data_IF_003364997925
#
_entry.id   IF_003364997925
#
_cell.length_a   1.000
_cell.length_b   1.000
_cell.length_c   1.000
_cell.angle_alpha   90.00
_cell.angle_beta   90.00
_cell.angle_gamma   90.00
#
_symmetry.space_group_name_H-M   'P 1'
#
loop_
_entity.id
_entity.type
_entity.pdbx_description
1 polymer ?
#
# COMPACT_ATOMS: atom_id res chain seq x y z
N UNK A 1 46.59 -20.48 27.33
CA UNK A 1 46.63 -19.34 26.88
C UNK A 1 46.56 -18.73 25.70
N UNK A 2 45.52 -19.41 24.78
CA UNK A 2 44.85 -18.23 23.94
C UNK A 2 45.62 -16.96 22.84
N UNK A 3 45.29 -17.47 21.38
CA UNK A 3 44.33 -17.30 20.34
C UNK A 3 45.00 -18.31 19.28
N UNK A 4 43.60 -18.91 19.04
CA UNK A 4 44.09 -19.50 17.51
C UNK A 4 43.69 -18.20 16.49
N UNK A 5 44.33 -18.28 15.26
CA UNK A 5 44.10 -17.24 14.54
C UNK A 5 42.24 -17.47 13.90
N UNK A 6 42.01 -16.29 13.33
CA UNK A 6 40.87 -16.54 12.80
C UNK A 6 40.66 -16.88 11.47
N UNK A 7 39.82 -17.81 11.80
CA UNK A 7 39.47 -18.64 10.24
C UNK A 7 39.01 -17.61 9.21
N UNK A 8 39.46 -18.06 8.25
CA UNK A 8 38.81 -17.05 7.06
C UNK A 8 37.41 -17.66 6.37
N UNK A 9 36.29 -17.16 7.05
CA UNK A 9 34.72 -17.83 6.65
C UNK A 9 34.60 -16.99 5.04
N UNK A 10 35.15 -17.18 4.58
CA UNK A 10 34.56 -16.71 2.72
C UNK A 10 33.34 -17.55 3.06
N UNK A 11 32.28 -16.95 2.91
CA UNK A 11 30.49 -17.02 2.67
C UNK A 11 30.52 -16.49 1.46
N UNK A 12 30.89 -15.56 0.39
CA UNK A 12 30.65 -15.21 -1.00
C UNK A 12 29.24 -15.96 -1.43
N UNK A 13 28.48 -15.78 -0.82
CA UNK A 13 26.96 -15.90 -2.30
C UNK A 13 26.88 -15.45 -3.07
N UNK A 14 26.37 -15.89 -4.14
CA UNK A 14 26.40 -15.33 -5.30
C UNK A 14 25.74 -13.42 -4.96
N UNK A 15 26.92 -12.58 -5.49
CA UNK A 15 25.82 -10.87 -5.44
C UNK A 15 24.36 -11.41 -5.68
N UNK A 16 24.18 -10.26 -4.61
CA UNK A 16 22.67 -10.00 -4.97
C UNK A 16 22.29 -8.90 -6.86
N UNK A 17 21.27 -9.71 -7.31
CA UNK A 17 21.09 -9.74 -8.72
C UNK A 17 20.93 -8.20 -8.62
N UNK A 18 21.84 -7.78 -9.77
CA UNK A 18 21.71 -6.44 -9.76
C UNK A 18 20.58 -5.82 -10.10
N UNK A 19 19.87 -4.46 -9.43
CA UNK A 19 18.59 -3.58 -9.38
C UNK A 19 17.97 -4.21 -10.94
N UNK A 20 16.74 -4.65 -11.15
CA UNK A 20 16.28 -4.64 -13.11
C UNK A 20 16.82 -3.09 -13.40
N UNK A 21 16.94 -3.28 -14.74
CA UNK A 21 17.54 -2.48 -15.56
C UNK A 21 15.81 -1.15 -15.36
N UNK A 22 16.19 -0.25 -15.30
CA UNK A 22 15.21 0.79 -14.77
C UNK A 22 14.20 0.97 -15.52
N UNK A 23 13.31 0.45 -15.24
CA UNK A 23 12.00 0.25 -15.95
C UNK A 23 11.54 1.90 -16.15
N UNK A 24 11.16 2.09 -17.14
CA UNK A 24 10.28 3.60 -17.72
C UNK A 24 9.34 3.64 -16.46
N UNK A 25 9.54 4.95 -15.87
CA UNK A 25 8.89 5.18 -15.07
C UNK A 25 6.88 5.09 -15.81
N UNK A 26 6.52 5.81 -16.83
CA UNK A 26 5.18 5.83 -16.99
C UNK A 26 4.86 4.13 -17.30
N UNK A 27 5.86 3.20 -17.97
CA UNK A 27 5.20 1.90 -18.11
C UNK A 27 5.47 1.60 -16.53
N UNK A 28 6.04 1.55 -15.64
CA UNK A 28 5.94 1.18 -14.21
C UNK A 28 4.23 1.96 -13.73
N UNK A 29 3.93 3.25 -13.93
CA UNK A 29 2.74 3.98 -13.34
C UNK A 29 1.47 3.00 -13.99
N UNK A 30 1.39 2.79 -15.31
CA UNK A 30 0.85 2.09 -16.16
C UNK A 30 0.36 0.54 -15.78
N UNK A 31 1.64 -0.27 -15.32
CA UNK A 31 1.65 -1.67 -15.41
C UNK A 31 1.06 -2.42 -13.22
N UNK A 32 1.64 -0.90 -12.47
CA UNK A 32 1.31 -0.91 -11.61
C UNK A 32 -0.13 -1.57 -10.95
N UNK A 33 -0.89 -2.80 -10.42
CA UNK A 33 -1.95 -2.92 -9.99
C UNK A 33 -2.48 -3.36 -8.40
N UNK A 34 -3.71 -3.03 -7.61
CA UNK A 34 -3.66 -3.84 -6.44
C UNK A 34 -3.55 -5.04 -6.81
N UNK A 35 -3.09 -5.54 -6.78
CA UNK A 35 -3.08 -7.25 -6.59
C UNK A 35 -3.85 -8.04 -4.64
N UNK A 36 -4.44 -8.74 -5.34
CA UNK A 36 -5.40 -9.85 -4.18
C UNK A 36 -4.97 -11.10 -4.52
N UNK A 37 -5.04 -11.86 -5.59
CA UNK A 37 -5.12 -13.33 -6.11
C UNK A 37 -3.62 -13.71 -6.60
N UNK A 38 -3.03 -12.87 -6.72
CA UNK A 38 -1.29 -13.27 -7.85
C UNK A 38 -0.16 -13.01 -7.12
N UNK A 39 0.14 -13.30 -5.83
CA UNK A 39 1.26 -13.51 -5.20
C UNK A 39 1.51 -14.84 -4.54
N UNK A 40 2.33 -15.10 -4.54
CA UNK A 40 3.07 -16.52 -4.91
C UNK A 40 3.02 -16.90 -3.20
N UNK A 41 3.66 -16.07 -2.16
CA UNK A 41 4.31 -16.34 -1.24
C UNK A 41 5.43 -16.78 -0.90
N UNK A 42 6.34 -16.10 -1.85
CA UNK A 42 7.75 -16.77 -1.86
C UNK A 42 8.31 -15.03 -0.98
N UNK A 43 9.84 -15.66 -0.23
CA UNK A 43 10.49 -14.67 0.63
C UNK A 43 11.09 -13.15 -0.68
N UNK A 44 10.79 -12.86 0.06
CA UNK A 44 11.38 -11.31 -0.88
C UNK A 44 12.84 -11.06 0.02
N UNK A 45 13.49 -10.55 -1.02
CA UNK A 45 15.33 -9.97 -0.26
C UNK A 45 14.98 -9.32 0.59
N UNK A 46 15.83 -9.26 1.32
CA UNK A 46 16.15 -8.27 2.23
C UNK A 46 16.57 -6.91 1.73
N UNK A 47 17.63 -6.84 0.69
CA UNK A 47 17.56 -5.41 -0.18
C UNK A 47 16.64 -5.22 -0.89
N UNK A 48 15.88 -5.80 -1.53
CA UNK A 48 14.82 -5.05 -2.39
C UNK A 48 13.66 -4.72 -1.67
N UNK A 49 13.26 -5.09 -0.29
CA UNK A 49 12.66 -4.54 0.72
C UNK A 49 13.08 -3.27 1.01
N UNK A 50 14.33 -3.10 1.64
CA UNK A 50 15.15 -1.88 1.90
C UNK A 50 15.05 -0.75 0.75
N UNK A 51 15.47 -1.20 -0.84
CA UNK A 51 14.84 -0.27 -2.18
C UNK A 51 13.66 0.29 -1.77
N UNK A 52 12.38 -0.39 -1.31
CA UNK A 52 11.25 -0.17 -1.47
C UNK A 52 10.79 0.76 -0.28
N UNK A 53 11.04 0.23 0.44
CA UNK A 53 10.93 1.13 1.74
C UNK A 53 11.64 2.71 1.86
N UNK A 54 12.85 2.60 1.37
CA UNK A 54 13.73 3.72 1.05
C UNK A 54 13.24 4.63 0.22
N UNK A 55 12.71 4.05 -0.79
CA UNK A 55 11.32 4.84 -2.08
C UNK A 55 10.47 5.47 -1.13
N UNK A 56 9.25 4.95 -0.56
CA UNK A 56 8.29 5.43 0.47
C UNK A 56 8.98 6.63 1.13
N UNK A 57 10.09 6.08 1.90
CA UNK A 57 10.40 7.18 2.77
C UNK A 57 11.14 8.61 2.18
N UNK A 58 11.16 8.47 1.00
CA UNK A 58 11.46 9.40 -0.33
C UNK A 58 10.52 10.46 -1.18
N UNK A 59 8.94 10.40 -0.16
CA UNK A 59 8.47 10.92 -0.55
C UNK A 59 8.45 12.62 0.11
N UNK A 60 7.68 13.58 -0.16
CA UNK A 60 7.60 14.33 -0.15
C UNK A 60 6.70 14.54 1.60
N UNK A 61 6.69 15.52 2.09
CA UNK A 61 5.59 15.64 3.41
C UNK A 61 5.90 17.11 3.88
N UNK A 62 4.58 17.61 3.98
CA UNK A 62 4.30 18.49 5.03
C UNK A 62 5.15 19.03 5.79
N UNK A 63 5.87 20.15 5.96
CA UNK A 63 6.92 20.72 6.67
C UNK A 63 8.00 20.22 7.15
N UNK A 64 8.32 18.73 5.67
CA UNK A 64 9.21 17.89 6.20
C UNK A 64 8.85 16.66 7.17
N UNK A 65 7.53 16.83 7.86
CA UNK A 65 7.25 16.21 8.85
C UNK A 65 7.30 14.80 9.01
N UNK A 66 7.44 14.12 7.83
CA UNK A 66 7.73 12.73 7.61
C UNK A 66 6.64 11.34 8.60
N UNK A 67 5.40 11.90 8.59
CA UNK A 67 4.57 11.66 9.64
C UNK A 67 4.07 10.33 9.46
N UNK A 68 5.09 9.48 8.88
CA UNK A 68 4.87 7.95 8.65
C UNK A 68 5.48 6.76 9.41
N UNK A 69 4.89 5.70 9.57
CA UNK A 69 5.26 4.54 10.27
C UNK A 69 5.35 3.47 8.92
N UNK A 70 6.42 2.90 9.37
CA UNK A 70 5.87 1.63 8.57
C UNK A 70 6.05 0.20 9.26
N UNK A 71 4.95 -0.34 9.80
CA UNK A 71 4.94 -1.85 10.43
C UNK A 71 5.04 -3.20 9.73
N UNK A 72 5.94 -3.71 9.75
CA UNK A 72 6.31 -5.12 8.95
C UNK A 72 5.56 -6.33 9.70
N UNK A 73 4.95 -6.86 9.45
CA UNK A 73 3.99 -7.97 9.79
C UNK A 73 4.20 -9.30 8.67
N UNK A 74 5.14 -9.91 9.94
CA UNK A 74 5.31 -11.31 8.98
C UNK A 74 4.78 -12.30 9.79
N UNK A 75 4.30 -12.09 11.23
CA UNK A 75 3.62 -13.49 11.95
C UNK A 75 2.40 -13.69 10.70
N UNK A 76 2.24 -15.07 10.78
CA UNK A 76 1.03 -15.84 10.43
C UNK A 76 -0.63 -15.69 11.14
N UNK A 77 0.29 -15.34 12.49
CA UNK A 77 -1.32 -15.45 13.39
C UNK A 77 -2.01 -14.00 13.35
N UNK A 78 -0.79 -13.10 13.27
CA UNK A 78 -1.35 -11.69 13.16
C UNK A 78 -1.98 -11.21 12.09
N UNK A 79 -1.54 -12.21 10.74
CA UNK A 79 -2.15 -12.11 9.32
C UNK A 79 -3.52 -12.35 9.28
N UNK A 80 -3.53 -13.42 9.88
CA UNK A 80 -4.90 -14.16 9.61
C UNK A 80 -6.26 -13.53 10.95
N UNK A 81 -5.61 -13.21 12.06
CA UNK A 81 -6.56 -12.14 12.85
C UNK A 81 -6.91 -11.20 11.85
N UNK A 82 -5.98 -10.37 11.32
CA UNK A 82 -6.41 -9.53 10.16
C UNK A 82 -7.46 -9.93 9.49
N UNK A 83 -6.88 -10.86 8.66
CA UNK A 83 -7.84 -11.47 7.58
C UNK A 83 -9.11 -11.83 7.80
N UNK A 84 -9.37 -12.37 9.37
CA UNK A 84 -10.70 -12.60 10.02
C UNK A 84 -11.69 -11.07 9.95
N UNK A 85 -10.63 -10.23 10.75
CA UNK A 85 -11.08 -9.19 10.73
C UNK A 85 -11.88 -8.39 9.28
N UNK A 86 -10.93 -8.16 8.29
CA UNK A 86 -11.58 -7.85 7.13
C UNK A 86 -12.73 -8.84 6.54
N UNK A 87 -12.87 -10.19 6.08
CA UNK A 87 -14.16 -10.93 6.04
C UNK A 87 -15.28 -10.50 6.71
N UNK A 88 -15.21 -10.47 8.67
CA UNK A 88 -16.80 -9.81 8.78
C UNK A 88 -16.60 -7.90 8.60
N UNK A 89 -15.99 -6.90 8.06
CA UNK A 89 -16.33 -5.76 7.33
C UNK A 89 -16.70 -6.20 6.06
N UNK A 90 -16.48 -7.04 5.14
CA UNK A 90 -16.40 -7.91 4.03
C UNK A 90 -18.03 -7.73 3.74
N UNK A 91 -18.26 -8.64 5.10
CA UNK A 91 -19.84 -9.02 5.06
C UNK A 91 -20.62 -7.77 5.39
N UNK A 92 -20.37 -6.95 6.48
CA UNK A 92 -20.74 -5.95 6.70
C UNK A 92 -21.51 -4.73 5.82
N UNK A 93 -20.39 -4.57 4.63
CA UNK A 93 -20.21 -3.78 3.43
C UNK A 93 -21.58 -4.62 2.66
N UNK A 94 -21.55 -5.85 2.89
CA UNK A 94 -22.56 -7.15 1.62
C UNK A 94 -24.10 -6.31 2.04
N UNK A 95 -23.90 -6.43 3.18
CA UNK A 95 -25.28 -6.22 3.99
C UNK A 95 -25.62 -4.59 3.54
N UNK A 96 -25.06 -4.11 3.28
CA UNK A 96 -25.16 -2.32 2.88
C UNK A 96 -26.18 -2.07 1.29
N UNK A 97 -25.41 -3.47 0.07
CA UNK A 97 -25.80 -3.46 -0.91
C UNK A 97 -26.85 -3.97 -1.05
N UNK A 98 -27.84 -2.80 -2.37
CA UNK A 98 -28.84 -3.19 -3.07
C UNK A 98 -28.82 -4.37 -3.33
N UNK A 99 -27.63 -4.77 -4.20
CA UNK A 99 -27.44 -6.01 -4.99
C UNK A 99 -26.12 -6.48 -4.34
N UNK A 100 -25.42 -7.66 -4.43
CA UNK A 100 -24.31 -8.24 -4.06
C UNK A 100 -23.32 -8.99 -4.70
N UNK A 101 -24.43 -8.88 -6.32
CA UNK A 101 -24.11 -10.19 -7.25
C UNK A 101 -22.85 -9.85 -7.79
N UNK A 102 -22.03 -8.67 -8.19
CA UNK A 102 -21.04 -8.25 -8.73
C UNK A 102 -20.08 -7.98 -7.46
N UNK A 103 -20.51 -8.08 -6.26
CA UNK A 103 -19.28 -7.65 -5.07
C UNK A 103 -19.05 -9.35 -4.98
N UNK A 104 -19.74 -9.92 -4.86
CA UNK A 104 -19.17 -11.21 -4.39
C UNK A 104 -17.75 -12.10 -5.03
N UNK A 105 -18.00 -11.53 -6.73
CA UNK A 105 -17.00 -12.06 -7.17
C UNK A 105 -15.39 -11.56 -7.02
N UNK A 106 -15.74 -10.36 -6.39
CA UNK A 106 -14.17 -9.27 -5.89
C UNK A 106 -13.58 -10.16 -4.56
N UNK A 107 -12.77 -10.48 -4.96
CA UNK A 107 -11.52 -10.71 -4.01
C UNK A 107 -11.15 -9.13 -3.51
N UNK A 108 -10.98 -8.42 -2.38
CA UNK A 108 -10.69 -7.90 -1.58
C UNK A 108 -9.45 -7.81 -0.83
N UNK A 109 -8.44 -8.93 -0.89
CA UNK A 109 -7.87 -8.57 0.19
C UNK A 109 -6.85 -9.71 -0.52
N UNK A 110 -5.88 -9.93 -0.29
CA UNK A 110 -4.57 -10.60 -0.50
C UNK A 110 -3.54 -11.24 0.65
N UNK A 111 -4.27 -10.92 1.73
CA UNK A 111 -3.44 -10.80 3.34
C UNK A 111 -2.76 -12.76 3.36
N UNK A 112 -3.46 -13.32 3.21
CA UNK A 112 -2.60 -14.46 3.55
C UNK A 112 -1.84 -15.07 2.23
N UNK A 113 -2.12 -14.93 1.21
CA UNK A 113 -1.01 -15.46 0.10
C UNK A 113 -0.42 -14.64 -0.40
N UNK A 114 -0.24 -13.20 0.35
CA UNK A 114 1.14 -12.36 0.41
C UNK A 114 2.40 -12.78 1.21
N UNK A 115 3.79 -12.50 1.16
CA UNK A 115 4.88 -12.57 1.66
C UNK A 115 4.64 -11.49 2.96
N UNK A 116 4.35 -10.48 2.84
CA UNK A 116 4.63 -9.51 4.27
C UNK A 116 3.41 -8.83 4.18
N UNK A 117 2.59 -8.24 5.61
CA UNK A 117 2.01 -7.22 5.19
C UNK A 117 2.56 -5.88 6.09
N UNK A 118 2.37 -4.76 5.46
CA UNK A 118 2.70 -3.69 6.12
C UNK A 118 1.98 -2.80 6.53
N UNK A 119 1.87 -2.44 7.37
CA UNK A 119 0.93 -1.39 7.90
C UNK A 119 1.33 0.01 7.98
N UNK A 120 1.07 1.13 7.50
CA UNK A 120 1.36 2.49 7.43
C UNK A 120 0.42 3.31 8.33
N UNK A 121 1.36 3.86 8.98
CA UNK A 121 0.44 4.88 9.87
C UNK A 121 0.62 6.52 9.73
N UNK A 122 -0.14 7.14 10.50
CA UNK A 122 -0.10 8.51 10.52
C UNK A 122 0.00 8.64 11.87
N UNK A 123 1.22 9.60 12.36
CA UNK A 123 1.60 10.47 13.41
C UNK A 123 1.06 11.70 13.63
N UNK A 124 0.09 12.17 13.71
CA UNK A 124 -0.54 13.60 13.90
C UNK A 124 0.41 14.25 14.72
N UNK A 125 0.95 14.01 15.99
CA UNK A 125 2.11 14.58 16.52
C UNK A 125 3.31 14.78 16.09
N UNK A 126 3.81 13.76 15.03
CA UNK A 126 4.98 14.22 14.51
C UNK A 126 5.51 15.74 14.24
N UNK A 127 6.68 16.13 14.37
CA UNK A 127 6.67 17.47 14.28
C UNK A 127 6.49 18.46 14.81
N UNK A 128 5.47 18.44 15.75
CA UNK A 128 4.93 19.00 16.51
C UNK A 128 6.03 19.66 17.71
N UNK A 129 5.58 21.44 17.97
CA UNK A 129 4.01 22.08 17.90
C UNK A 129 3.83 22.62 16.85
N UNK A 130 4.99 22.64 15.85
CA UNK A 130 4.67 23.79 15.04
C UNK A 130 5.40 23.15 13.32
N UNK A 131 4.02 22.18 12.63
CA UNK A 131 4.34 21.75 11.36
C UNK A 131 4.23 23.06 10.38
N UNK A 132 5.04 23.08 9.44
CA UNK A 132 4.95 24.20 8.47
C UNK A 132 3.89 23.49 7.18
N UNK A 133 3.18 24.11 6.76
CA UNK A 133 1.77 24.18 5.96
C UNK A 133 0.31 23.09 6.75
N UNK A 134 0.88 22.46 7.98
CA UNK A 134 -0.36 22.14 8.10
C UNK A 134 -1.39 22.97 9.30
N UNK A 135 -1.32 24.28 9.56
CA UNK A 135 -2.03 24.94 9.91
C UNK A 135 -3.22 24.91 9.40
N UNK A 136 -2.98 25.68 8.03
CA UNK A 136 -4.97 25.62 7.55
C UNK A 136 -5.76 24.09 7.17
N UNK A 137 -4.78 23.35 6.66
CA UNK A 137 -5.37 22.00 6.36
C UNK A 137 -4.98 20.95 7.55
N UNK A 138 -5.55 20.46 8.18
CA UNK A 138 -5.40 19.60 9.11
C UNK A 138 -4.72 17.83 8.46
N UNK A 139 -5.97 17.35 7.60
CA UNK A 139 -4.99 16.22 6.94
C UNK A 139 -4.10 16.15 5.79
N UNK A 140 -3.30 17.46 5.74
CA UNK A 140 -1.76 17.45 5.08
C UNK A 140 -1.01 16.76 5.37
N UNK A 141 -0.88 16.45 6.45
CA UNK A 141 0.22 15.07 7.56
C UNK A 141 -0.26 13.75 6.52
N UNK A 142 -2.08 13.72 6.68
CA UNK A 142 -2.40 12.50 6.23
C UNK A 142 -2.35 12.28 4.72
N UNK A 143 -2.25 13.13 3.77
CA UNK A 143 -1.94 13.40 2.46
C UNK A 143 -0.62 12.98 1.88
N UNK A 144 0.32 13.10 2.81
CA UNK A 144 1.88 13.08 2.51
C UNK A 144 1.98 11.29 3.10
N UNK A 145 1.05 10.56 4.13
CA UNK A 145 1.34 8.87 4.29
C UNK A 145 0.91 8.51 2.59
N UNK A 146 -0.07 9.09 1.91
CA UNK A 146 -0.18 9.07 1.16
C UNK A 146 0.39 8.69 -0.39
N UNK A 147 1.70 9.86 -0.58
CA UNK A 147 2.81 9.74 -1.07
C UNK A 147 3.61 8.99 -0.81
N UNK A 148 4.01 8.63 0.22
CA UNK A 148 5.12 7.52 0.53
C UNK A 148 4.18 5.90 0.26
N UNK A 149 2.79 5.90 0.41
CA UNK A 149 2.32 4.53 -0.03
C UNK A 149 2.47 4.69 -1.42
N UNK A 150 1.99 5.41 -2.11
CA UNK A 150 2.25 5.45 -3.82
C UNK A 150 3.57 4.72 -3.93
N UNK A 151 4.68 6.14 -3.49
CA UNK A 151 6.08 5.63 -4.04
C UNK A 151 6.24 4.07 -3.85
N UNK A 152 6.00 3.74 -2.57
CA UNK A 152 5.97 2.23 -2.14
C UNK A 152 5.74 1.67 -3.17
N UNK A 153 4.67 1.41 -3.54
CA UNK A 153 3.79 0.94 -4.71
C UNK A 153 4.41 0.91 -6.04
N UNK A 154 4.95 2.18 -6.41
CA UNK A 154 5.67 2.43 -7.73
C UNK A 154 7.13 1.44 -7.84
N UNK A 155 7.63 1.86 -6.75
CA UNK A 155 8.80 1.10 -5.93
C UNK A 155 9.11 -0.65 -6.01
N UNK A 156 7.70 -1.11 -5.67
CA UNK A 156 7.82 -2.25 -5.37
C UNK A 156 7.36 -3.11 -7.17
N UNK A 157 6.89 -2.29 -7.75
CA UNK A 157 6.19 -3.05 -8.92
C UNK A 157 6.92 -2.79 -9.90
N UNK A 158 8.38 -1.76 -9.66
CA UNK A 158 9.54 -2.01 -10.47
C UNK A 158 10.11 -3.15 -10.00
N UNK A 159 10.58 -3.42 -8.60
CA UNK A 159 11.00 -4.49 -8.42
C UNK A 159 10.18 -6.01 -8.45
N UNK A 160 9.15 -5.97 -9.62
CA UNK A 160 8.27 -6.94 -10.36
C UNK A 160 7.61 -7.33 -8.95
N UNK A 161 7.55 -6.55 -7.91
CA UNK A 161 7.11 -7.08 -6.69
C UNK A 161 4.98 -6.82 -6.89
N UNK A 162 4.25 -7.69 -6.29
CA UNK A 162 2.77 -7.00 -6.33
C UNK A 162 2.60 -6.07 -4.71
N UNK A 163 1.67 -5.25 -4.87
CA UNK A 163 1.04 -4.66 -3.77
C UNK A 163 -0.31 -4.72 -4.29
N UNK A 164 -0.88 -5.45 -2.74
CA UNK A 164 -2.35 -4.87 -2.45
C UNK A 164 -2.67 -4.30 -1.23
N UNK A 165 -3.86 -3.00 -1.58
CA UNK A 165 -4.52 -2.11 -0.67
C UNK A 165 -5.41 -2.66 0.45
N UNK A 166 -5.58 -3.24 1.44
CA UNK A 166 -6.60 -4.05 2.17
C UNK A 166 -7.29 -2.30 2.96
N UNK A 167 -8.69 -1.88 2.61
CA UNK A 167 -9.68 -1.12 3.62
C UNK A 167 -10.37 -1.62 4.73
N UNK A 168 -10.77 -2.66 4.27
CA UNK A 168 -12.02 -3.29 4.80
C UNK A 168 -11.75 -3.63 6.40
N UNK A 169 -11.81 -2.35 7.33
CA UNK A 169 -11.24 -3.13 8.71
C UNK A 169 -11.19 -1.83 9.45
N UNK A 170 -11.35 -1.41 10.69
CA UNK A 170 -11.48 -0.50 11.98
C UNK A 170 -10.33 -0.33 12.11
N UNK A 171 -10.01 0.78 12.27
CA UNK A 171 -8.34 2.06 12.79
C UNK A 171 -8.34 1.58 14.08
N UNK A 172 -9.26 1.21 14.90
CA UNK A 172 -9.59 0.56 16.52
C UNK A 172 -8.99 -0.86 16.14
N UNK A 173 -9.42 -1.51 15.50
CA UNK A 173 -8.91 -3.07 15.78
C UNK A 173 -7.59 -3.40 15.10
N UNK A 174 -6.84 -2.77 14.34
CA UNK A 174 -5.48 -2.76 13.97
C UNK A 174 -4.46 -2.12 15.11
N UNK A 175 -5.25 -0.97 16.00
CA UNK A 175 -4.29 -0.04 17.06
C UNK A 175 -4.21 -1.35 17.87
N UNK A 176 -5.11 -2.11 18.34
CA UNK A 176 -5.51 -2.83 19.80
C UNK A 176 -4.54 -3.97 19.61
N UNK A 177 -4.57 -4.58 17.90
CA UNK A 177 -3.72 -5.68 17.71
C UNK A 177 -2.17 -5.36 17.75
N UNK A 178 -1.80 -4.17 17.03
CA UNK A 178 -0.52 -3.97 17.13
C UNK A 178 -0.02 -3.07 17.82
N UNK A 179 -0.61 -3.03 19.30
CA UNK A 179 -0.50 -1.55 20.39
C UNK A 179 -0.13 0.03 19.69
N UNK A 180 -0.63 -0.01 18.82
CA UNK A 180 -0.44 1.38 18.23
C UNK A 180 -1.39 2.25 18.91
N UNK A 181 -0.59 3.69 19.28
CA UNK A 181 -1.10 4.25 20.48
C UNK A 181 -2.36 5.13 19.70
N UNK A 182 -3.37 5.49 20.28
CA UNK A 182 -4.47 5.91 20.14
C UNK A 182 -5.32 7.37 19.23
N UNK A 183 -3.66 7.89 19.02
CA UNK A 183 -3.40 8.88 18.64
C UNK A 183 -2.53 9.07 17.19
N UNK A 184 -2.42 7.76 17.17
CA UNK A 184 -1.48 7.11 15.97
C UNK A 184 -2.66 6.72 14.62
N UNK A 185 -3.03 6.83 14.07
CA UNK A 185 -4.01 6.19 13.21
C UNK A 185 -3.36 5.54 11.69
N UNK A 186 -3.65 4.13 11.92
CA UNK A 186 -3.59 3.61 10.88
C UNK A 186 -3.78 3.87 9.67
N UNK A 187 -3.07 3.72 8.38
CA UNK A 187 -4.06 4.82 7.38
C UNK A 187 -4.14 4.05 6.15
N UNK A 188 -2.59 2.62 5.66
CA UNK A 188 -3.47 1.44 5.43
C UNK A 188 -2.22 0.43 5.54
N UNK A 189 -3.56 -1.06 5.19
CA UNK A 189 -3.19 -2.32 5.36
C UNK A 189 -2.11 -2.91 3.83
N UNK A 190 -1.12 -2.71 3.89
CA UNK A 190 -0.82 -3.26 2.43
C UNK A 190 0.06 -4.63 2.49
N UNK A 191 -0.80 -5.48 1.78
CA UNK A 191 -0.09 -6.77 0.95
C UNK A 191 1.02 -6.72 0.05
N UNK A 192 2.30 -7.86 0.75
CA UNK A 192 3.53 -7.40 -0.66
C UNK A 192 4.23 -9.00 -0.70
N UNK A 193 4.39 -9.23 -1.60
CA UNK A 193 5.47 -10.23 -2.02
C UNK A 193 5.40 -10.37 -4.05
N UNK A 194 6.32 -11.29 -3.95
CA UNK A 194 6.09 -11.48 -5.40
C UNK A 194 5.06 -12.27 -5.78
N UNK A 195 4.75 -12.27 -7.28
CA UNK A 195 3.32 -12.35 -8.09
C UNK A 195 3.81 -13.33 -9.20
N UNK A 196 2.82 -13.91 -9.49
CA UNK A 196 2.86 -14.70 -10.66
C UNK A 196 2.45 -13.89 -12.09
N UNK A 197 1.76 -12.90 -11.84
CA UNK A 197 1.56 -11.61 -13.19
C UNK A 197 1.21 -10.53 -12.12
N UNK A 198 1.18 -9.27 -13.00
CA UNK A 198 0.06 -8.55 -12.88
C UNK A 198 -0.87 -8.22 -14.03
N UNK A 199 -2.19 -8.20 -13.39
CA UNK A 199 -3.35 -8.18 -14.50
C UNK A 199 -3.30 -6.94 -15.79
N UNK A 200 -4.01 -6.95 -16.87
CA UNK A 200 -3.67 -5.92 -17.71
C UNK A 200 -4.99 -4.81 -17.70
N UNK A 201 -5.86 -5.09 -16.41
CA UNK A 201 -7.42 -4.07 -16.42
C UNK A 201 -7.47 -4.04 -15.08
N UNK A 202 -8.02 -3.37 -14.18
CA UNK A 202 -8.08 -3.23 -12.65
C UNK A 202 -9.09 -4.43 -12.16
N UNK A 203 -9.06 -5.23 -11.22
CA UNK A 203 -10.19 -6.33 -10.85
C UNK A 203 -11.74 -5.36 -11.15
N UNK A 204 -11.88 -3.94 -10.56
CA UNK A 204 -13.33 -3.80 -9.95
C UNK A 204 -13.74 -3.39 -11.99
N UNK A 205 -12.66 -3.47 -12.42
CA UNK A 205 -13.16 -3.14 -13.90
C UNK A 205 -13.73 -4.62 -14.87
N UNK A 206 -12.60 -5.31 -14.60
CA UNK A 206 -13.05 -7.49 -14.81
C UNK A 206 -14.06 -7.85 -14.22
N UNK A 207 -14.44 -7.29 -13.20
CA UNK A 207 -15.84 -7.99 -12.35
C UNK A 207 -16.77 -7.07 -12.81
N UNK A 208 -17.08 -6.04 -13.29
CA UNK A 208 -18.00 -5.13 -13.57
C UNK A 208 -19.03 -3.91 -12.37
N UNK A 209 -17.73 -3.88 -11.78
CA UNK A 209 -18.28 -3.17 -10.65
C UNK A 209 -18.09 -1.51 -11.12
N UNK A 210 -17.17 -1.14 -11.56
CA UNK A 210 -16.90 -0.11 -12.15
C UNK A 210 -15.83 0.18 -13.35
N UNK A 211 -16.04 1.35 -14.13
CA UNK A 211 -15.35 1.40 -15.32
C UNK A 211 -14.25 2.89 -15.07
N UNK A 212 -13.36 2.79 -15.59
CA UNK A 212 -12.01 3.53 -15.93
C UNK A 212 -13.31 4.93 -16.57
N UNK A 213 -13.20 6.25 -16.06
CA UNK A 213 -13.78 7.62 -16.68
C UNK A 213 -12.48 8.05 -17.84
N UNK A 214 -12.49 8.66 -18.81
CA UNK A 214 -11.16 9.32 -19.29
C UNK A 214 -10.92 10.65 -18.57
N UNK A 215 -9.56 10.89 -18.56
CA UNK A 215 -8.64 11.55 -17.81
C UNK A 215 -9.03 13.02 -17.84
N UNK A 216 -9.76 13.27 -19.32
CA UNK A 216 -10.10 14.76 -19.83
C UNK A 216 -11.37 15.29 -18.63
N UNK A 217 -11.74 14.00 -18.22
CA UNK A 217 -13.09 14.69 -17.50
C UNK A 217 -12.57 14.98 -16.00
N UNK A 218 -11.37 14.95 -15.78
CA UNK A 218 -11.05 15.13 -14.10
C UNK A 218 -10.26 16.59 -14.28
N UNK A 219 -10.13 17.18 -15.41
CA UNK A 219 -9.56 18.33 -15.97
C UNK A 219 -10.33 19.30 -16.26
N UNK A 220 -10.27 20.42 -15.34
CA UNK A 220 -10.96 21.90 -15.58
C UNK A 220 -9.79 23.13 -15.53
N UNK A 221 -9.88 24.14 -16.84
CA UNK A 221 -9.17 25.39 -16.91
C UNK A 221 -9.67 26.37 -15.83
N UNK A 222 -8.90 26.72 -15.13
CA UNK A 222 -9.26 27.81 -13.95
C UNK A 222 -10.13 27.66 -12.84
N UNK A 223 -11.69 27.23 -13.38
CA UNK A 223 -12.61 27.20 -12.45
C UNK A 223 -12.69 25.42 -12.75
N UNK A 224 -13.81 25.32 -11.69
CA UNK A 224 -15.11 24.28 -11.90
C UNK A 224 -15.90 24.62 -12.52
N UNK A 225 -16.50 23.13 -13.66
CA UNK A 225 -17.83 23.92 -14.38
C UNK A 225 -18.90 23.97 -13.42
N UNK A 226 -19.54 24.97 -13.92
CA UNK A 226 -20.86 25.41 -13.62
C UNK A 226 -21.98 24.07 -13.79
N UNK A 227 -22.21 23.93 -12.63
CA UNK A 227 -23.22 22.72 -13.39
C UNK A 227 -24.26 23.15 -14.05
N UNK A 228 -25.35 22.29 -14.98
CA UNK A 228 -25.85 22.78 -15.91
C UNK A 228 -26.68 21.76 -16.19
N UNK A 229 -28.08 21.57 -15.04
CA UNK A 229 -29.12 20.71 -14.98
C UNK A 229 -29.31 20.33 -16.80
N UNK A 230 -29.67 19.58 -17.03
CA UNK A 230 -29.56 19.18 -18.75
C UNK A 230 -29.30 19.04 -19.73
N UNK A 231 -28.67 18.05 -19.58
CA UNK A 231 -28.21 17.01 -20.73
C UNK A 231 -28.74 15.47 -20.66
N UNK A 232 -29.86 15.67 -21.01
CA UNK A 232 -30.00 13.76 -21.37
C UNK A 232 -29.50 13.52 -22.56
N UNK A 233 -29.13 12.34 -21.95
CA UNK A 233 -27.95 11.56 -23.25
C UNK A 233 -29.14 10.44 -23.96
#
# INVERSE_FOLDING_TARGET
MRCPAADDLGATGPPAPAPPEVSDIYEVIHRRRDVRGQFTGEPIPDDVLARVLAAAHAAPSVGLSQPWDFILIRSAATRAAFHEHVMHERDVFAATLPDSSSFEKIKIEGVRESTLSIVVTYDPDRGSPAVLGRHAIADAGLYSVCLAIQNLWLAATAESLGVGWVSFYRESFVQEMLGIPPSVRPVAWLCLGPVTHLESTPDLERHGWRRRTPWQEAVHSERWPSFTPGRED
#
